data_IF_895664616530
#
_entry.id   IF_895664616530
#
_cell.length_a   1.000
_cell.length_b   1.000
_cell.length_c   1.000
_cell.angle_alpha   90.00
_cell.angle_beta   90.00
_cell.angle_gamma   90.00
#
_symmetry.space_group_name_H-M   'P 1'
#
loop_
_entity.id
_entity.type
_entity.pdbx_description
1 polymer ?
#
# COMPACT_ATOMS: atom_id res chain seq x y z
N UNK A 1 -38.28 -27.59 -49.94
CA UNK A 1 -37.01 -27.56 -50.47
C UNK A 1 -36.81 -25.94 -49.78
N UNK A 2 -35.38 -26.39 -48.81
CA UNK A 2 -34.98 -25.11 -47.88
C UNK A 2 -33.94 -24.13 -48.93
N UNK A 3 -34.02 -23.44 -49.55
CA UNK A 3 -33.00 -22.48 -49.90
C UNK A 3 -31.38 -22.10 -49.16
N UNK A 4 -30.39 -22.48 -49.68
CA UNK A 4 -29.35 -21.53 -49.02
C UNK A 4 -28.96 -20.09 -48.83
N UNK A 5 -28.95 -19.30 -48.05
CA UNK A 5 -29.00 -18.01 -47.32
C UNK A 5 -27.47 -18.03 -47.82
N UNK A 6 -27.37 -17.13 -49.26
CA UNK A 6 -26.13 -16.55 -49.54
C UNK A 6 -25.81 -15.43 -48.23
N UNK A 7 -24.60 -15.83 -47.82
CA UNK A 7 -23.67 -14.99 -46.35
C UNK A 7 -23.34 -13.93 -47.53
N UNK A 8 -23.27 -12.74 -47.43
CA UNK A 8 -22.16 -11.50 -47.99
C UNK A 8 -21.40 -11.31 -47.02
N UNK A 9 -20.36 -11.50 -47.77
CA UNK A 9 -18.81 -11.29 -47.13
C UNK A 9 -18.53 -9.42 -46.72
N UNK A 10 -17.27 -9.71 -45.74
CA UNK A 10 -16.70 -8.19 -45.88
C UNK A 10 -16.12 -7.88 -47.25
N UNK A 11 -16.33 -6.35 -47.18
CA UNK A 11 -15.05 -5.80 -48.19
C UNK A 11 -13.57 -5.73 -47.72
N UNK A 12 -12.89 -5.58 -48.66
CA UNK A 12 -11.70 -5.45 -47.84
C UNK A 12 -11.71 -3.64 -47.36
N UNK A 13 -12.19 -2.89 -48.66
CA UNK A 13 -12.36 -1.26 -47.75
C UNK A 13 -12.91 -1.70 -46.45
N UNK A 14 -14.13 -1.81 -46.26
CA UNK A 14 -14.68 -2.26 -45.33
C UNK A 14 -13.77 -2.38 -44.45
N UNK A 15 -12.55 -3.31 -44.06
CA UNK A 15 -11.74 -3.92 -43.01
C UNK A 15 -11.04 -3.03 -42.86
N UNK A 16 -10.21 -2.12 -44.31
CA UNK A 16 -9.21 -0.90 -43.99
C UNK A 16 -9.66 0.18 -43.25
N UNK A 17 -11.09 0.28 -43.56
CA UNK A 17 -11.34 1.42 -42.44
C UNK A 17 -11.62 1.43 -41.19
N UNK A 18 -11.96 0.18 -40.85
CA UNK A 18 -12.35 0.20 -39.77
C UNK A 18 -11.16 0.00 -38.72
N UNK A 19 -10.17 -0.30 -39.13
CA UNK A 19 -8.86 -0.67 -38.45
C UNK A 19 -7.84 0.70 -38.63
N UNK A 20 -8.28 1.34 -39.78
CA UNK A 20 -7.59 2.94 -39.53
C UNK A 20 -9.03 3.96 -38.39
N UNK A 21 -10.07 3.14 -38.24
CA UNK A 21 -10.74 4.20 -37.29
C UNK A 21 -10.28 3.56 -35.63
N UNK A 22 -10.13 2.36 -35.63
CA UNK A 22 -9.64 1.77 -34.02
C UNK A 22 -8.43 2.07 -33.71
N UNK A 23 -7.46 2.54 -34.93
CA UNK A 23 -6.05 3.01 -34.23
C UNK A 23 -6.15 4.12 -33.53
N UNK A 24 -7.11 4.90 -34.31
CA UNK A 24 -6.94 6.74 -33.92
C UNK A 24 -7.74 6.56 -32.61
N UNK A 25 -8.80 5.81 -32.45
CA UNK A 25 -9.57 5.63 -31.15
C UNK A 25 -8.71 5.43 -29.83
N UNK A 26 -7.77 4.21 -30.40
CA UNK A 26 -6.73 3.66 -29.44
C UNK A 26 -5.86 4.69 -28.49
N UNK A 27 -5.18 5.00 -29.89
CA UNK A 27 -4.18 6.76 -29.06
C UNK A 27 -4.94 7.97 -28.49
N UNK A 28 -6.48 7.88 -28.88
CA UNK A 28 -7.71 9.17 -27.54
C UNK A 28 -7.41 8.60 -26.49
N UNK A 29 -7.68 7.09 -26.11
CA UNK A 29 -8.30 6.56 -25.22
C UNK A 29 -6.79 5.99 -24.27
N UNK A 30 -6.01 6.00 -25.01
CA UNK A 30 -5.09 5.91 -23.86
C UNK A 30 -4.16 6.90 -23.53
N UNK A 31 -4.23 8.32 -24.58
CA UNK A 31 -3.96 9.42 -23.55
C UNK A 31 -5.10 9.95 -22.56
N UNK A 32 -6.48 9.59 -22.81
CA UNK A 32 -7.18 9.92 -21.74
C UNK A 32 -7.33 9.34 -20.52
N UNK A 33 -6.82 8.16 -20.23
CA UNK A 33 -7.15 7.32 -18.98
C UNK A 33 -5.90 6.99 -17.98
N UNK A 34 -5.08 8.21 -18.81
CA UNK A 34 -3.88 7.73 -18.00
C UNK A 34 -3.40 6.57 -16.65
N UNK A 35 -2.59 5.67 -17.71
CA UNK A 35 -3.13 4.25 -16.94
C UNK A 35 -1.91 4.75 -15.19
N UNK A 36 -0.94 5.13 -15.95
CA UNK A 36 0.22 5.48 -14.54
C UNK A 36 -0.28 6.35 -13.20
N UNK A 37 -1.37 7.34 -13.32
CA UNK A 37 -2.06 7.98 -12.27
C UNK A 37 -2.90 6.44 -11.67
N UNK A 38 -3.50 6.10 -12.43
CA UNK A 38 -4.88 4.78 -12.12
C UNK A 38 -4.10 3.94 -11.15
N UNK A 39 -2.82 3.04 -11.41
CA UNK A 39 -1.92 2.55 -10.65
C UNK A 39 -1.80 3.01 -9.40
N UNK A 40 -1.52 4.01 -9.56
CA UNK A 40 -0.89 5.07 -7.94
C UNK A 40 -2.17 5.13 -7.54
N UNK A 41 -2.66 5.81 -8.15
CA UNK A 41 -4.68 5.57 -7.04
C UNK A 41 -4.75 4.35 -6.32
N UNK A 42 -4.58 3.09 -6.89
CA UNK A 42 -5.58 1.38 -6.45
C UNK A 42 -3.94 1.35 -5.87
N UNK A 43 -2.65 1.30 -5.97
CA UNK A 43 -1.66 1.57 -4.44
C UNK A 43 -2.02 2.58 -3.35
N UNK A 44 -2.39 3.59 -3.48
CA UNK A 44 -2.93 5.06 -2.53
C UNK A 44 -3.84 4.32 -1.59
N UNK A 45 -5.02 3.83 -2.69
CA UNK A 45 -5.97 2.97 -1.30
C UNK A 45 -6.02 2.11 -1.15
N UNK A 46 -4.61 0.85 -1.59
CA UNK A 46 -4.36 -0.10 -0.35
C UNK A 46 -3.31 0.25 0.70
N UNK A 47 -2.71 1.50 0.52
CA UNK A 47 -1.90 1.93 1.75
C UNK A 47 -2.52 2.90 2.50
N UNK A 48 -4.00 3.14 2.29
CA UNK A 48 -5.27 3.71 2.91
C UNK A 48 -5.72 2.85 4.18
N UNK A 49 -6.20 1.64 3.54
CA UNK A 49 -6.43 0.21 3.97
C UNK A 49 -5.58 -0.33 5.43
N UNK A 50 -4.20 -0.14 4.93
CA UNK A 50 -2.71 -1.13 5.57
C UNK A 50 -2.48 0.22 6.43
N UNK A 51 -2.83 1.19 6.44
CA UNK A 51 -2.42 2.23 7.44
C UNK A 51 -3.48 2.02 8.65
N UNK A 52 -4.80 2.21 8.07
CA UNK A 52 -6.08 1.86 8.81
C UNK A 52 -5.78 0.21 9.67
N UNK A 53 -5.81 -0.64 9.05
CA UNK A 53 -5.29 -2.09 9.65
C UNK A 53 -4.14 -2.05 11.05
N UNK A 54 -2.50 -1.25 10.77
CA UNK A 54 -2.17 -0.93 11.91
C UNK A 54 -2.67 -0.17 12.73
N UNK A 55 -3.48 1.02 12.84
CA UNK A 55 -3.92 1.69 13.51
C UNK A 55 -4.79 0.97 14.78
N UNK A 56 -5.95 0.37 14.05
CA UNK A 56 -6.94 -0.65 14.52
C UNK A 56 -6.29 -1.90 15.58
N UNK A 57 -5.30 -2.64 14.66
CA UNK A 57 -4.57 -3.38 15.57
C UNK A 57 -4.00 -2.80 17.11
N UNK A 58 -3.03 -1.76 16.62
CA UNK A 58 -1.84 -1.11 17.77
C UNK A 58 -3.28 -0.54 18.93
N UNK A 59 -4.02 -0.23 18.54
CA UNK A 59 -5.05 -0.05 19.70
C UNK A 59 -5.69 -1.03 20.38
N UNK A 60 -6.32 -2.08 19.70
CA UNK A 60 -6.57 -3.50 20.26
C UNK A 60 -5.47 -3.90 21.17
N UNK A 61 -4.04 -4.04 20.59
CA UNK A 61 -3.35 -4.73 21.48
C UNK A 61 -3.28 -3.32 23.18
N UNK A 62 -3.46 -1.77 22.85
CA UNK A 62 -3.09 -1.37 23.92
C UNK A 62 -4.24 -1.20 24.59
N UNK A 63 -5.55 -1.79 24.46
CA UNK A 63 -6.61 -1.56 25.11
C UNK A 63 -6.74 -3.06 25.63
N UNK A 64 -6.59 -3.76 25.72
CA UNK A 64 -5.96 -5.33 25.95
C UNK A 64 -4.79 -5.35 27.00
N UNK A 65 -3.89 -4.18 26.96
CA UNK A 65 -3.16 -4.21 27.79
C UNK A 65 -2.51 -3.02 28.07
N UNK A 66 -3.86 -2.76 29.37
CA UNK A 66 -4.09 -1.16 29.65
C UNK A 66 -3.54 -0.10 29.00
N UNK A 67 -3.56 0.31 27.89
CA UNK A 67 -2.55 1.41 27.81
C UNK A 67 -1.56 1.33 27.42
N UNK A 68 -0.28 0.11 27.53
CA UNK A 68 1.13 0.19 27.91
C UNK A 68 1.81 -0.13 26.37
N UNK A 69 2.61 1.32 26.04
CA UNK A 69 2.76 1.11 24.69
C UNK A 69 3.94 -0.16 24.35
N UNK A 70 4.50 -0.37 25.85
CA UNK A 70 5.79 -0.90 25.58
C UNK A 70 5.49 -2.72 25.32
N UNK A 71 4.10 -2.86 25.78
CA UNK A 71 3.50 -4.61 25.85
C UNK A 71 3.41 -4.65 24.05
N UNK A 72 3.57 -3.36 23.15
CA UNK A 72 2.77 -3.93 21.60
C UNK A 72 3.58 -3.02 20.77
N UNK A 73 5.66 -3.27 21.34
CA UNK A 73 6.45 -3.05 20.58
C UNK A 73 6.57 -1.35 20.54
N UNK A 74 5.42 -0.84 21.51
CA UNK A 74 5.95 0.55 21.22
C UNK A 74 6.51 1.85 21.98
N UNK A 75 7.04 2.92 21.86
CA UNK A 75 7.79 3.91 22.96
C UNK A 75 6.87 5.19 22.35
N UNK A 76 6.74 6.07 23.31
CA UNK A 76 6.42 7.36 23.38
C UNK A 76 7.42 8.51 23.27
N UNK A 77 8.38 8.22 22.23
CA UNK A 77 9.36 9.00 22.65
C UNK A 77 9.06 10.31 21.57
N UNK A 78 8.14 10.60 20.71
CA UNK A 78 7.90 11.18 19.49
C UNK A 78 8.86 10.53 17.91
N UNK A 79 9.90 9.83 18.63
CA UNK A 79 10.44 9.32 17.10
C UNK A 79 9.75 8.32 16.07
N UNK A 80 9.85 9.01 14.74
CA UNK A 80 9.54 8.63 13.86
C UNK A 80 9.84 6.98 13.38
N UNK A 81 9.76 5.86 13.94
CA UNK A 81 10.47 4.67 13.72
C UNK A 81 9.76 3.57 11.91
N UNK A 82 10.22 2.99 11.15
CA UNK A 82 9.71 1.82 10.64
C UNK A 82 9.22 1.11 11.15
N UNK A 83 7.97 0.54 10.61
CA UNK A 83 7.70 -0.48 10.81
C UNK A 83 8.04 -2.20 9.74
N UNK A 84 8.84 -2.72 10.41
CA UNK A 84 9.83 -3.96 10.01
C UNK A 84 9.14 -5.45 10.74
N UNK A 85 9.61 -6.12 9.59
CA UNK A 85 8.93 -8.01 10.12
C UNK A 85 10.09 -8.61 10.80
N UNK A 86 10.11 -9.31 11.60
CA UNK A 86 11.26 -10.04 12.43
C UNK A 86 12.12 -10.56 12.07
N UNK A 87 13.19 -10.42 12.56
CA UNK A 87 14.93 -10.60 12.39
C UNK A 87 15.53 -9.19 11.35
N UNK A 88 15.33 -8.22 11.31
CA UNK A 88 15.84 -6.79 10.83
C UNK A 88 17.04 -6.47 12.42
N UNK A 89 18.36 -7.33 11.98
CA UNK A 89 18.97 -6.44 12.63
C UNK A 89 20.17 -5.51 12.42
N UNK A 90 20.16 -5.03 10.93
CA UNK A 90 21.60 -4.06 10.86
C UNK A 90 21.34 -2.65 9.70
N UNK A 91 19.75 -2.35 9.90
CA UNK A 91 19.57 -1.53 9.07
C UNK A 91 17.61 -0.81 9.15
N UNK A 92 17.39 0.03 9.01
CA UNK A 92 16.04 0.53 8.78
C UNK A 92 16.17 1.22 7.17
N UNK A 93 14.56 1.06 7.25
CA UNK A 93 14.69 1.62 5.37
C UNK A 93 15.05 3.48 5.66
N UNK A 94 15.49 3.53 4.45
CA UNK A 94 15.55 5.98 4.60
C UNK A 94 14.73 6.10 3.67
N UNK A 95 13.97 5.42 3.14
CA UNK A 95 12.30 5.52 2.51
C UNK A 95 12.19 6.31 3.21
N UNK A 96 11.62 6.18 4.35
CA UNK A 96 10.79 6.88 5.73
C UNK A 96 12.02 7.81 6.20
N UNK A 97 10.85 8.89 5.78
CA UNK A 97 11.80 10.17 6.24
C UNK A 97 12.04 10.18 7.68
N UNK A 98 13.41 10.64 8.53
CA UNK A 98 13.27 10.82 9.70
C UNK A 98 14.06 9.45 9.84
N UNK A 99 13.57 8.06 9.34
CA UNK A 99 14.48 6.67 10.01
C UNK A 99 15.78 6.76 9.26
N UNK A 100 16.75 6.83 10.37
CA UNK A 100 18.38 6.95 9.67
C UNK A 100 19.12 5.84 10.53
N UNK A 101 18.76 5.48 11.54
CA UNK A 101 19.42 4.50 12.22
C UNK A 101 18.96 3.11 12.38
N UNK A 102 19.66 1.96 12.57
CA UNK A 102 19.02 0.19 13.36
C UNK A 102 18.26 0.99 14.40
N UNK A 103 18.68 2.01 15.32
CA UNK A 103 17.46 1.89 16.49
C UNK A 103 16.01 2.66 16.01
N UNK A 104 15.82 3.12 14.94
CA UNK A 104 14.72 3.63 14.04
C UNK A 104 13.95 2.59 13.67
N UNK A 105 14.23 1.40 13.63
CA UNK A 105 12.90 -0.09 13.64
C UNK A 105 12.30 0.01 14.51
N UNK A 106 10.64 -0.76 13.90
CA UNK A 106 9.90 -0.92 15.26
C UNK A 106 9.56 -2.79 14.34
N UNK A 107 10.06 -3.73 15.44
CA UNK A 107 9.54 -4.71 14.99
C UNK A 107 8.27 -4.95 15.70
N UNK A 108 7.25 -5.40 15.02
CA UNK A 108 5.68 -5.46 15.80
C UNK A 108 5.59 -6.69 15.43
N UNK A 109 6.20 -7.62 14.49
CA UNK A 109 5.77 -9.09 14.16
C UNK A 109 5.75 -9.74 15.54
N UNK A 110 6.16 -9.47 16.42
CA UNK A 110 6.07 -10.67 17.49
C UNK A 110 4.73 -10.49 18.76
N UNK A 111 4.62 -9.01 18.76
CA UNK A 111 3.77 -8.23 19.36
C UNK A 111 2.44 -8.18 18.71
N UNK A 112 2.12 -8.02 17.58
CA UNK A 112 1.20 -7.53 16.71
C UNK A 112 0.77 -9.18 16.19
N UNK A 113 1.09 -10.46 15.59
CA UNK A 113 0.97 -11.05 14.91
C UNK A 113 1.51 -12.33 15.51
N UNK A 114 2.26 -12.40 16.39
CA UNK A 114 2.54 -13.90 16.95
C UNK A 114 1.91 -14.00 18.17
N UNK A 115 2.39 -13.21 19.39
CA UNK A 115 1.54 -13.08 20.54
C UNK A 115 0.12 -12.76 21.09
N UNK A 116 -0.66 -12.21 20.03
CA UNK A 116 -1.91 -11.94 20.58
C UNK A 116 -2.63 -11.44 18.72
N UNK A 117 -1.82 -12.10 17.59
CA UNK A 117 -2.82 -12.22 16.52
C UNK A 117 -3.90 -10.70 16.25
N UNK A 118 -3.58 -9.84 16.86
CA UNK A 118 -4.23 -8.16 16.16
C UNK A 118 -3.93 -8.11 14.89
N UNK A 119 -2.99 -8.62 14.01
CA UNK A 119 -3.24 -8.51 13.04
C UNK A 119 -2.54 -10.31 12.15
N UNK A 120 -2.90 -10.69 10.77
CA UNK A 120 -3.14 -11.85 10.39
C UNK A 120 -1.47 -11.83 9.90
N UNK A 121 -0.65 -10.79 9.74
CA UNK A 121 0.39 -10.40 8.98
C UNK A 121 0.67 -9.15 9.04
N UNK A 122 2.08 -8.49 9.09
CA UNK A 122 2.35 -7.02 8.84
C UNK A 122 2.37 -6.87 7.19
N UNK A 123 1.45 -5.50 7.16
CA UNK A 123 1.11 -5.42 6.18
C UNK A 123 2.23 -4.66 5.07
N UNK A 124 2.80 -4.89 3.82
CA UNK A 124 3.67 -4.56 3.22
C UNK A 124 3.32 -3.33 1.88
N UNK A 125 4.09 -2.09 1.47
CA UNK A 125 3.67 -1.47 0.67
C UNK A 125 3.61 -2.47 -0.50
N UNK A 126 2.80 -1.66 -1.26
CA UNK A 126 2.33 -2.30 -2.43
C UNK A 126 3.40 -2.21 -4.00
N UNK A 127 4.10 -0.95 -3.92
CA UNK A 127 5.04 -0.31 -4.43
C UNK A 127 6.13 -1.19 -4.58
N UNK A 128 6.84 -2.26 -3.23
CA UNK A 128 7.88 -2.55 -3.61
C UNK A 128 8.95 -1.87 -2.39
N UNK A 129 10.03 -2.34 -1.40
CA UNK A 129 10.50 -3.72 -1.76
C UNK A 129 11.09 -3.97 -0.61
N UNK A 130 11.49 -5.36 -0.55
CA UNK A 130 12.46 -6.09 0.33
C UNK A 130 11.43 -7.17 1.21
N UNK A 131 11.49 -8.33 1.95
CA UNK A 131 11.10 -9.24 2.58
C UNK A 131 10.81 -8.73 3.82
N UNK A 132 11.36 -7.53 4.58
CA UNK A 132 11.88 -7.19 5.85
C UNK A 132 11.44 -5.88 5.92
N UNK A 133 11.01 -4.88 5.02
CA UNK A 133 10.47 -3.98 5.64
C UNK A 133 9.33 -3.36 4.73
N UNK A 134 8.10 -2.76 5.71
CA UNK A 134 7.00 -2.59 5.49
C UNK A 134 6.88 -1.20 4.20
N UNK A 135 7.51 -0.42 4.57
CA UNK A 135 7.65 0.87 4.21
C UNK A 135 6.38 1.91 4.71
N UNK A 136 6.05 1.66 6.06
CA UNK A 136 4.91 2.02 6.81
C UNK A 136 5.67 2.47 7.83
N UNK A 137 5.64 3.88 8.06
CA UNK A 137 6.19 4.38 9.70
C UNK A 137 5.41 4.57 11.03
N UNK A 138 5.61 4.45 12.21
CA UNK A 138 4.89 4.89 13.27
C UNK A 138 5.68 5.69 14.05
N UNK A 139 4.75 6.48 14.54
CA UNK A 139 4.87 7.62 15.73
C UNK A 139 4.28 7.34 17.10
N UNK A 140 4.97 7.29 18.39
CA UNK A 140 3.48 7.69 19.54
C UNK A 140 4.32 8.99 19.96
N UNK A 141 3.71 9.76 19.67
CA UNK A 141 3.88 11.41 20.28
C UNK A 141 3.05 12.05 20.93
N UNK A 142 2.87 11.90 22.95
CA UNK A 142 2.33 12.38 23.58
C UNK A 142 0.94 11.43 23.87
N UNK A 143 1.09 10.26 23.25
CA UNK A 143 0.34 8.87 23.70
C UNK A 143 -0.59 8.99 22.41
N UNK A 144 -0.42 9.56 21.22
CA UNK A 144 -1.13 9.95 19.98
C UNK A 144 -0.15 9.05 19.05
N UNK A 145 -0.95 7.80 18.82
CA UNK A 145 -0.25 6.49 17.77
C UNK A 145 -0.81 7.63 16.28
N UNK A 146 0.45 7.29 15.73
CA UNK A 146 0.52 7.65 13.86
C UNK A 146 1.40 6.77 13.48
N UNK A 147 0.07 6.29 12.45
CA UNK A 147 0.67 5.84 11.18
C UNK A 147 0.87 6.63 9.72
N UNK A 148 1.83 6.07 9.32
CA UNK A 148 2.15 6.69 7.48
C UNK A 148 2.30 6.17 6.68
N UNK A 149 2.39 6.29 6.02
CA UNK A 149 2.76 5.59 4.60
C UNK A 149 4.52 6.14 4.17
N UNK A 150 5.45 5.96 3.53
CA UNK A 150 6.79 6.44 3.20
C UNK A 150 6.10 6.77 2.01
N UNK A 151 6.14 5.58 0.81
CA UNK A 151 5.93 5.80 -0.24
C UNK A 151 4.47 6.11 -1.00
N UNK A 152 4.35 7.21 -0.59
CA UNK A 152 2.49 7.02 -1.20
C UNK A 152 2.79 7.91 -2.59
N UNK A 153 2.22 7.79 -3.42
CA UNK A 153 2.38 8.50 -4.71
C UNK A 153 1.48 9.84 -5.18
N UNK A 154 1.71 10.51 -6.20
CA UNK A 154 1.04 11.98 -6.62
C UNK A 154 1.22 13.00 -6.00
N UNK A 155 1.63 12.62 -5.13
CA UNK A 155 2.19 14.14 -4.39
C UNK A 155 0.74 13.65 -2.73
N UNK A 156 0.51 12.57 -2.26
CA UNK A 156 -0.35 12.75 -1.58
C UNK A 156 0.39 12.24 -0.13
N UNK A 157 -0.72 12.53 1.07
CA UNK A 157 0.14 12.15 2.48
C UNK A 157 -0.93 11.38 3.24
N UNK A 158 -0.27 10.21 3.47
CA UNK A 158 -1.23 9.03 3.35
C UNK A 158 -1.12 8.41 4.75
N UNK A 159 -1.95 9.35 6.43
CA UNK A 159 -1.17 8.84 7.26
C UNK A 159 -2.71 9.42 8.04
N UNK A 160 -2.83 8.31 8.97
CA UNK A 160 -3.66 8.20 10.69
C UNK A 160 -3.16 8.27 11.33
N UNK A 161 -3.78 9.05 12.47
CA UNK A 161 -3.76 9.49 13.42
C UNK A 161 -4.24 9.27 14.83
N UNK A 162 -4.65 8.63 16.04
CA UNK A 162 -6.27 8.58 17.41
C UNK A 162 -4.69 8.50 18.46
#
# INVERSE_FOLDING_TARGET
>A
MILPKIKRGFTLIEILLVVAILSILLVVVFAALNPATRLADTRNARRWNDVNQYLTAIHECLVDNGGTYATCGLTNDGTVREIVNTGIATACNAVCTGVLATGDCADLETELVTNQAYLGSIPTDPGGVTTDHSEYSIRVNNGIVTIASCSAEGGETISVAR
#
